data_IF_778386342329
#
_entry.id   IF_778386342329
#
_cell.length_a   1.000
_cell.length_b   1.000
_cell.length_c   1.000
_cell.angle_alpha   90.00
_cell.angle_beta   90.00
_cell.angle_gamma   90.00
#
_symmetry.space_group_name_H-M   'P 1'
#
loop_
_entity.id
_entity.type
_entity.pdbx_description
1 polymer ?
#
# COMPACT_ATOMS: atom_id res chain seq x y z
N UNK A 1 66.72 31.06 37.12
CA UNK A 1 66.45 30.18 35.69
C UNK A 1 65.16 29.88 36.57
N UNK A 2 63.55 30.40 36.13
CA UNK A 2 62.42 30.37 36.24
C UNK A 2 61.56 29.20 35.14
N UNK A 3 61.43 28.17 36.16
CA UNK A 3 60.12 27.39 35.54
C UNK A 3 59.18 27.74 35.48
N UNK A 4 58.20 28.10 34.42
CA UNK A 4 56.62 28.36 34.20
C UNK A 4 56.23 27.22 34.40
N UNK A 5 55.33 26.48 35.05
CA UNK A 5 54.36 25.32 35.41
C UNK A 5 53.09 25.88 34.49
N UNK A 6 52.96 24.77 33.71
CA UNK A 6 51.70 25.34 32.81
C UNK A 6 50.55 24.05 33.86
N UNK A 7 49.61 25.10 34.65
CA UNK A 7 48.48 24.46 34.62
C UNK A 7 47.71 23.54 33.58
N UNK A 8 47.38 22.72 33.43
CA UNK A 8 46.09 21.47 32.43
C UNK A 8 44.95 21.89 33.39
N UNK A 9 44.18 23.33 32.86
CA UNK A 9 42.81 22.37 33.54
C UNK A 9 42.28 21.38 32.67
N UNK A 10 41.94 20.26 33.36
CA UNK A 10 41.11 19.19 32.77
C UNK A 10 39.73 20.00 32.71
N UNK A 11 39.16 19.86 31.42
CA UNK A 11 37.77 20.19 31.64
C UNK A 11 36.77 18.76 31.97
N UNK A 12 36.78 18.38 32.90
CA UNK A 12 35.58 17.33 32.84
C UNK A 12 34.31 17.99 32.23
N UNK A 13 33.65 16.86 31.48
CA UNK A 13 32.74 17.63 30.55
C UNK A 13 31.74 16.29 31.54
N UNK A 14 30.88 16.72 32.37
CA UNK A 14 29.99 16.14 32.95
C UNK A 14 29.25 15.97 32.14
N UNK A 15 29.46 14.59 31.28
CA UNK A 15 28.25 14.27 30.43
C UNK A 15 27.09 13.39 31.00
N UNK A 16 26.35 14.38 31.19
CA UNK A 16 25.41 13.93 32.20
C UNK A 16 24.43 12.73 31.37
N UNK A 17 24.60 11.66 31.69
CA UNK A 17 23.77 10.40 31.34
C UNK A 17 21.88 10.86 30.88
N UNK A 18 22.04 11.35 30.47
CA UNK A 18 20.48 11.80 29.92
C UNK A 18 20.26 10.25 29.76
N UNK A 19 20.13 9.85 30.43
CA UNK A 19 19.11 8.30 29.83
C UNK A 19 17.90 8.46 28.93
N UNK A 20 18.57 9.00 27.61
CA UNK A 20 17.36 9.05 26.48
C UNK A 20 16.35 7.26 26.70
N UNK A 21 15.40 7.14 27.39
CA UNK A 21 14.53 6.16 27.29
C UNK A 21 14.45 5.69 25.39
N UNK A 22 15.66 5.09 25.02
CA UNK A 22 15.27 4.48 23.65
C UNK A 22 14.21 3.17 23.76
N UNK A 23 13.49 2.93 23.17
CA UNK A 23 12.66 1.71 23.06
C UNK A 23 12.31 1.17 21.66
N UNK A 24 13.67 0.15 21.80
CA UNK A 24 12.89 -0.56 20.25
C UNK A 24 12.22 -2.05 20.36
N UNK A 25 11.16 -1.75 19.82
CA UNK A 25 10.25 -3.07 19.36
C UNK A 25 10.60 -3.80 18.45
N UNK A 26 10.71 -4.72 18.65
CA UNK A 26 10.39 -6.21 17.44
C UNK A 26 8.63 -6.69 17.33
N UNK A 27 8.28 -6.37 16.28
CA UNK A 27 6.88 -6.59 15.79
C UNK A 27 6.74 -7.35 14.78
N UNK A 28 5.80 -8.43 14.59
CA UNK A 28 5.11 -8.63 13.05
C UNK A 28 3.87 -9.20 13.49
N UNK A 29 3.75 -10.20 12.09
CA UNK A 29 2.02 -10.79 11.73
C UNK A 29 3.25 -11.80 10.98
N UNK A 30 2.65 -13.02 10.86
CA UNK A 30 2.50 -14.12 10.36
C UNK A 30 1.09 -14.58 10.07
N UNK A 31 0.91 -14.69 8.60
CA UNK A 31 -0.80 -14.67 8.54
C UNK A 31 -0.40 -15.76 6.91
N UNK A 32 -1.18 -16.98 7.25
CA UNK A 32 -1.30 -18.26 6.10
C UNK A 32 -2.56 -18.74 5.76
N UNK A 33 -3.26 -18.77 4.67
CA UNK A 33 -4.31 -19.22 4.16
C UNK A 33 -4.21 -20.19 3.32
N UNK A 34 -5.04 -21.36 3.22
CA UNK A 34 -5.63 -22.10 1.96
C UNK A 34 -6.60 -21.58 1.20
N UNK A 35 -6.09 -21.15 -0.40
CA UNK A 35 -7.15 -20.27 -0.81
C UNK A 35 -7.93 -21.41 -2.39
N UNK A 36 -9.40 -21.15 -2.46
CA UNK A 36 -9.56 -21.94 -3.90
C UNK A 36 -9.98 -20.85 -4.41
N UNK A 37 -9.71 -21.02 -5.94
CA UNK A 37 -10.16 -20.04 -6.92
C UNK A 37 -10.45 -20.58 -8.30
N UNK A 38 -11.66 -20.00 -8.83
CA UNK A 38 -12.29 -20.74 -10.32
C UNK A 38 -11.92 -19.99 -11.57
N UNK A 39 -11.84 -20.32 -12.25
CA UNK A 39 -12.01 -19.42 -13.62
C UNK A 39 -10.36 -18.52 -13.98
N UNK A 40 -9.55 -19.65 -13.51
CA UNK A 40 -8.27 -18.31 -13.92
C UNK A 40 -7.49 -19.29 -14.74
N UNK A 41 -7.05 -18.43 -15.68
CA UNK A 41 -6.16 -18.26 -17.01
C UNK A 41 -4.59 -17.88 -16.43
N UNK A 42 -3.94 -18.60 -17.08
CA UNK A 42 -2.39 -18.02 -17.64
C UNK A 42 -2.24 -16.16 -17.65
N UNK A 43 -1.30 -15.98 -16.77
CA UNK A 43 -1.06 -13.97 -16.89
C UNK A 43 -0.41 -13.93 -18.39
N UNK A 44 -1.46 -13.01 -19.02
CA UNK A 44 -1.09 -12.52 -20.44
C UNK A 44 0.57 -12.30 -20.66
N UNK A 45 1.33 -12.92 -21.25
CA UNK A 45 2.69 -12.47 -21.38
C UNK A 45 2.91 -12.44 -22.81
N UNK A 46 3.91 -11.89 -23.45
CA UNK A 46 4.34 -11.59 -25.01
C UNK A 46 4.47 -13.00 -25.51
N UNK A 47 5.13 -14.08 -24.30
CA UNK A 47 5.39 -15.49 -24.89
C UNK A 47 4.18 -16.44 -24.87
N UNK A 48 3.11 -15.77 -24.78
CA UNK A 48 1.93 -16.55 -24.47
C UNK A 48 1.25 -15.95 -25.24
N UNK A 49 1.18 -14.74 -26.27
CA UNK A 49 0.53 -14.01 -26.93
C UNK A 49 -0.59 -13.23 -26.75
N UNK A 50 -0.26 -13.06 -25.11
CA UNK A 50 -1.68 -12.28 -23.87
C UNK A 50 -2.73 -13.19 -23.90
N UNK A 51 -2.53 -14.51 -24.53
CA UNK A 51 -3.28 -15.45 -24.46
C UNK A 51 -3.50 -16.10 -22.76
N UNK A 52 -4.78 -15.88 -21.85
CA UNK A 52 -5.10 -16.34 -20.87
C UNK A 52 -5.14 -18.10 -21.09
N UNK A 53 -5.69 -18.68 -21.82
CA UNK A 53 -6.20 -20.33 -22.21
C UNK A 53 -7.03 -20.36 -21.04
N UNK A 54 -7.37 -21.64 -21.13
CA UNK A 54 -8.62 -22.57 -20.75
C UNK A 54 -8.77 -22.03 -19.47
N UNK A 55 -9.87 -21.93 -18.98
CA UNK A 55 -10.20 -22.10 -17.76
C UNK A 55 -9.43 -23.08 -16.73
N UNK A 56 -9.04 -22.65 -15.72
CA UNK A 56 -9.33 -23.83 -14.82
C UNK A 56 -9.24 -23.68 -13.40
N UNK A 57 -9.29 -24.63 -12.19
CA UNK A 57 -9.28 -24.27 -10.67
C UNK A 57 -8.13 -24.13 -10.52
N UNK A 58 -7.97 -22.93 -9.15
CA UNK A 58 -6.31 -23.13 -8.56
C UNK A 58 -6.91 -23.91 -6.87
N UNK A 59 -6.44 -24.43 -6.70
CA UNK A 59 -6.07 -24.35 -5.19
C UNK A 59 -4.67 -24.68 -4.58
N UNK A 60 -4.45 -23.61 -3.20
CA UNK A 60 -2.95 -22.85 -2.81
C UNK A 60 -3.03 -22.74 -1.53
N UNK A 61 -1.72 -22.90 -0.78
CA UNK A 61 -1.29 -22.45 0.30
C UNK A 61 -0.67 -20.98 0.01
N UNK A 62 -1.28 -20.02 0.84
CA UNK A 62 -0.78 -18.37 0.34
C UNK A 62 0.12 -17.79 1.66
N UNK A 63 0.69 -16.58 1.52
CA UNK A 63 1.18 -16.42 2.93
C UNK A 63 0.23 -14.70 2.76
N UNK A 64 -0.01 -14.28 3.39
CA UNK A 64 -0.96 -13.21 3.57
C UNK A 64 -2.09 -12.73 3.25
N UNK A 65 -3.12 -13.54 3.69
CA UNK A 65 -4.62 -13.47 3.24
C UNK A 65 -5.38 -12.20 3.56
N UNK A 66 -5.43 -12.11 4.89
CA UNK A 66 -5.98 -10.74 5.80
C UNK A 66 -4.70 -9.14 5.94
N UNK A 67 -3.68 -9.86 6.29
CA UNK A 67 -2.89 -9.23 6.40
C UNK A 67 -1.28 -9.50 5.88
N UNK A 68 -0.02 -8.95 4.99
CA UNK A 68 0.73 -8.84 4.16
C UNK A 68 2.13 -9.86 5.48
N UNK A 69 2.44 -10.62 5.67
CA UNK A 69 3.56 -11.68 6.66
C UNK A 69 4.20 -10.36 6.54
N UNK A 70 4.96 -10.09 7.79
CA UNK A 70 6.23 -9.05 7.95
C UNK A 70 6.69 -9.27 9.44
N UNK A 71 7.97 -8.62 9.33
CA UNK A 71 8.64 -8.47 10.79
C UNK A 71 9.19 -7.01 10.74
N UNK A 72 9.51 -6.66 11.74
CA UNK A 72 10.16 -4.88 12.24
C UNK A 72 10.77 -5.03 13.20
N UNK A 73 11.41 -3.97 12.83
CA UNK A 73 11.88 -2.91 14.40
C UNK A 73 11.33 -1.65 13.89
N UNK A 74 11.10 -0.89 15.24
CA UNK A 74 10.76 0.34 15.10
C UNK A 74 11.22 1.28 16.66
N UNK A 75 11.75 1.98 16.96
CA UNK A 75 12.52 2.20 17.64
C UNK A 75 11.61 3.83 17.54
N UNK A 76 12.06 4.42 19.18
CA UNK A 76 12.00 5.76 19.72
C UNK A 76 12.82 6.39 20.50
N UNK A 77 13.64 7.71 20.08
CA UNK A 77 14.86 8.03 21.20
C UNK A 77 14.07 9.55 21.58
N UNK A 78 13.90 9.68 22.63
CA UNK A 78 13.57 10.90 23.26
C UNK A 78 14.69 11.97 23.47
N UNK A 79 14.89 12.90 22.52
CA UNK A 79 16.04 14.11 22.48
C UNK A 79 15.72 15.28 23.19
N UNK A 80 14.49 15.10 24.23
CA UNK A 80 14.18 16.35 24.88
C UNK A 80 13.23 17.58 24.58
N UNK A 81 12.57 18.17 25.37
CA UNK A 81 12.12 19.46 24.87
C UNK A 81 10.84 18.70 23.58
N UNK A 82 10.09 18.03 23.80
CA UNK A 82 9.55 17.42 23.20
C UNK A 82 9.71 16.95 21.39
N UNK A 83 11.23 16.73 21.25
CA UNK A 83 11.73 16.40 20.17
C UNK A 83 12.25 15.07 20.35
N UNK A 84 11.84 14.07 19.47
CA UNK A 84 12.10 12.68 19.04
C UNK A 84 12.75 12.33 18.03
N UNK A 85 13.92 11.49 17.85
CA UNK A 85 14.02 10.93 16.78
C UNK A 85 13.47 9.22 16.50
N UNK A 86 13.19 8.56 15.55
CA UNK A 86 12.16 7.39 15.56
C UNK A 86 13.03 6.85 13.96
N UNK A 87 12.60 5.12 14.10
CA UNK A 87 13.47 4.72 13.05
C UNK A 87 12.13 3.53 12.83
N UNK A 88 11.64 2.99 11.47
CA UNK A 88 11.08 1.67 10.90
C UNK A 88 12.22 0.84 9.90
N UNK A 89 12.19 -0.19 10.07
CA UNK A 89 12.81 -1.47 9.46
C UNK A 89 11.87 -2.02 9.38
N UNK A 90 10.73 -2.63 7.92
CA UNK A 90 10.17 -3.54 7.94
C UNK A 90 10.23 -4.12 6.90
N UNK A 91 10.53 -5.99 6.59
CA UNK A 91 10.41 -6.59 5.76
C UNK A 91 8.73 -7.12 5.41
N UNK A 92 8.77 -7.70 4.34
CA UNK A 92 7.37 -8.49 4.01
C UNK A 92 8.47 -10.11 3.57
N UNK A 93 8.00 -10.98 3.71
CA UNK A 93 7.95 -12.33 3.38
C UNK A 93 7.07 -13.17 3.18
N UNK A 94 7.21 -14.19 2.44
CA UNK A 94 6.18 -15.51 2.27
C UNK A 94 6.59 -16.43 3.35
N UNK A 95 4.87 -16.76 4.09
CA UNK A 95 5.13 -18.46 5.01
C UNK A 95 5.08 -19.67 4.19
N UNK A 96 4.84 -19.53 2.92
CA UNK A 96 4.41 -20.49 2.43
C UNK A 96 6.10 -21.03 1.80
N UNK A 97 7.41 -20.39 1.79
CA UNK A 97 8.16 -20.58 0.95
C UNK A 97 9.56 -19.92 1.65
N UNK A 98 9.37 -19.38 2.79
CA UNK A 98 10.18 -18.63 3.38
C UNK A 98 11.35 -17.33 2.77
N UNK A 99 10.75 -16.78 1.19
CA UNK A 99 11.18 -15.83 0.72
C UNK A 99 10.63 -14.63 0.91
N UNK A 100 11.40 -13.39 0.72
CA UNK A 100 11.40 -12.18 0.81
C UNK A 100 10.19 -11.46 -0.14
N UNK A 101 9.45 -11.00 0.27
CA UNK A 101 8.45 -10.65 -0.90
C UNK A 101 9.35 -9.27 -1.05
N UNK A 102 8.58 -8.05 -1.93
CA UNK A 102 8.92 -6.70 -2.42
C UNK A 102 10.34 -7.02 -3.18
N UNK A 103 9.88 -8.03 -4.56
CA UNK A 103 11.24 -8.30 -5.41
C UNK A 103 12.34 -8.64 -4.12
N UNK A 104 12.51 -9.34 -3.54
CA UNK A 104 13.37 -10.11 -2.62
C UNK A 104 14.38 -8.79 -1.92
N UNK A 105 13.63 -7.32 -1.14
CA UNK A 105 14.34 -6.60 -0.71
C UNK A 105 14.05 -6.55 0.87
N UNK A 106 15.41 -6.72 1.80
CA UNK A 106 15.27 -7.14 2.79
C UNK A 106 14.22 -6.25 3.79
N UNK A 107 14.22 -5.20 3.88
CA UNK A 107 12.87 -3.91 3.97
C UNK A 107 12.47 -3.37 3.28
N UNK A 108 11.56 -4.36 2.50
CA UNK A 108 10.54 -4.27 1.33
C UNK A 108 9.49 -3.04 1.92
N UNK A 109 9.25 -3.03 2.73
CA UNK A 109 7.83 -2.70 3.01
C UNK A 109 8.09 -1.37 3.57
N UNK A 110 8.85 -1.09 4.52
CA UNK A 110 9.19 0.22 5.48
C UNK A 110 10.52 0.33 5.54
N UNK A 111 11.92 1.33 5.28
CA UNK A 111 12.41 1.58 5.88
C UNK A 111 13.13 3.53 5.82
N UNK A 112 13.13 3.97 7.15
CA UNK A 112 12.97 5.05 7.00
C UNK A 112 13.47 5.49 8.66
N UNK A 113 14.21 6.69 8.43
CA UNK A 113 14.59 7.26 9.59
C UNK A 113 13.70 8.66 9.51
N UNK A 114 13.65 9.35 10.75
CA UNK A 114 12.94 10.81 10.54
C UNK A 114 12.86 11.57 12.39
N UNK A 115 12.12 12.73 12.81
CA UNK A 115 12.18 13.18 13.81
C UNK A 115 10.49 13.79 13.77
N UNK A 116 10.22 13.73 14.47
CA UNK A 116 8.89 14.40 15.65
C UNK A 116 9.23 15.49 16.54
N UNK A 117 8.14 16.02 16.35
CA UNK A 117 8.18 17.47 17.29
C UNK A 117 7.11 17.30 17.93
N UNK A 118 6.32 17.47 19.40
CA UNK A 118 5.22 17.54 19.88
C UNK A 118 4.12 18.62 19.35
N UNK A 119 3.44 18.80 19.04
CA UNK A 119 2.40 20.13 18.11
C UNK A 119 2.88 20.12 16.82
N UNK A 120 3.82 19.92 16.46
CA UNK A 120 4.12 19.99 15.04
C UNK A 120 4.20 18.82 14.07
N UNK A 121 4.36 17.49 14.58
CA UNK A 121 4.22 16.67 13.80
C UNK A 121 5.63 15.93 13.55
N UNK A 122 5.78 14.91 12.54
CA UNK A 122 7.03 14.10 11.84
C UNK A 122 7.16 14.52 10.73
N UNK A 123 8.83 14.79 10.55
CA UNK A 123 9.32 14.61 8.81
C UNK A 123 10.43 13.04 9.32
N UNK A 124 10.18 11.82 8.05
CA UNK A 124 10.91 10.88 7.55
C UNK A 124 11.59 11.00 6.19
N UNK A 125 12.43 10.27 6.15
CA UNK A 125 13.33 9.98 5.15
C UNK A 125 13.64 8.42 5.16
N UNK A 126 13.10 8.20 3.83
CA UNK A 126 13.72 6.97 3.17
C UNK A 126 12.44 6.08 2.37
N UNK A 127 12.56 4.99 2.75
CA UNK A 127 11.33 3.99 1.98
C UNK A 127 10.09 3.83 2.79
N UNK A 128 9.05 4.21 2.58
CA UNK A 128 7.76 4.57 3.01
C UNK A 128 6.45 4.70 2.30
N UNK A 129 5.03 4.47 3.15
CA UNK A 129 4.04 4.23 1.96
C UNK A 129 3.35 6.21 1.48
N UNK A 130 2.63 6.07 -0.01
CA UNK A 130 2.51 7.69 -0.19
C UNK A 130 1.43 7.78 0.66
N UNK A 131 1.60 9.29 0.41
CA UNK A 131 0.17 10.15 1.36
C UNK A 131 -1.20 9.43 0.84
N UNK A 132 -1.61 9.33 -0.59
CA UNK A 132 -2.60 8.53 -0.76
C UNK A 132 -3.18 7.49 0.11
N UNK A 133 -2.05 6.51 -0.34
CA UNK A 133 -2.07 4.96 0.98
C UNK A 133 -2.85 5.32 2.39
N UNK A 134 -1.78 5.92 2.88
CA UNK A 134 -1.85 6.67 4.26
C UNK A 134 -3.48 7.05 4.70
N UNK A 135 -3.37 8.26 3.89
CA UNK A 135 -5.04 8.44 3.91
C UNK A 135 -6.11 7.80 3.32
N UNK A 136 -6.36 6.45 3.03
CA UNK A 136 -7.30 5.94 2.81
C UNK A 136 -7.62 4.65 3.13
N UNK A 137 -6.12 4.27 4.05
CA UNK A 137 -6.30 3.24 4.71
C UNK A 137 -7.42 3.01 5.81
N UNK A 138 -7.73 4.16 6.40
CA UNK A 138 -9.03 4.06 7.16
C UNK A 138 -10.07 4.35 6.85
N UNK A 139 -10.50 4.24 5.36
CA UNK A 139 -11.52 4.39 5.00
C UNK A 139 -11.95 3.34 3.91
N UNK A 140 -11.18 2.26 4.03
CA UNK A 140 -11.33 0.72 3.01
C UNK A 140 -12.03 -0.32 4.32
N UNK A 141 -13.06 -0.72 4.14
CA UNK A 141 -13.99 -1.76 4.92
C UNK A 141 -13.21 -2.94 5.32
N UNK A 142 -11.70 -3.34 4.31
CA UNK A 142 -11.37 -4.87 5.36
C UNK A 142 -10.03 -4.33 5.39
N UNK A 143 -9.83 -2.83 5.48
CA UNK A 143 -8.37 -1.98 5.65
C UNK A 143 -7.57 -2.72 5.45
N UNK A 144 -7.66 -2.45 3.45
CA UNK A 144 -6.63 -3.49 2.80
C UNK A 144 -6.15 -4.45 2.64
N UNK A 145 -7.26 -5.68 3.28
CA UNK A 145 -6.84 -7.16 3.80
C UNK A 145 -5.74 -7.57 2.10
N UNK A 146 -5.26 -8.29 2.25
CA UNK A 146 -3.85 -7.91 0.90
C UNK A 146 -4.60 -9.22 -0.08
N UNK A 147 -5.38 -10.12 0.26
CA UNK A 147 -6.38 -11.16 -0.52
C UNK A 147 -6.72 -10.89 -1.87
N UNK A 148 -8.12 -9.85 -1.68
CA UNK A 148 -8.46 -9.48 -2.49
C UNK A 148 -8.97 -7.93 -2.53
N UNK A 149 -8.40 -7.34 -1.88
CA UNK A 149 -8.56 -6.19 -1.86
C UNK A 149 -8.17 -5.20 -3.32
N UNK A 150 -8.72 -4.17 -4.01
CA UNK A 150 -7.55 -3.73 -4.95
C UNK A 150 -7.11 -2.42 -4.37
N UNK A 151 -6.39 -2.79 -3.92
CA UNK A 151 -5.38 -2.01 -3.36
C UNK A 151 -4.18 -1.00 -3.98
N UNK A 152 -3.77 -1.87 -5.25
CA UNK A 152 -2.86 -0.98 -6.33
C UNK A 152 -4.06 -0.23 -7.21
N UNK A 153 -5.09 -0.69 -7.36
CA UNK A 153 -6.44 0.10 -8.53
C UNK A 153 -6.56 1.69 -7.51
N UNK A 154 -7.26 1.00 -5.68
CA UNK A 154 -7.43 2.09 -5.01
C UNK A 154 -6.30 3.32 -5.02
N UNK A 155 -4.76 2.89 -4.76
CA UNK A 155 -4.13 4.11 -4.16
C UNK A 155 -3.02 3.85 -5.19
N UNK A 156 -2.79 3.40 -6.11
CA UNK A 156 -1.61 3.45 -7.19
C UNK A 156 -0.47 2.27 -6.89
N UNK A 157 0.27 1.61 -7.71
CA UNK A 157 1.29 0.56 -7.99
C UNK A 157 2.68 1.43 -7.00
N UNK A 158 2.45 2.73 -7.38
CA UNK A 158 3.80 2.96 -6.53
C UNK A 158 3.25 3.56 -4.42
N UNK A 159 2.59 3.08 -3.94
CA UNK A 159 1.60 2.95 -2.98
C UNK A 159 2.67 2.95 -2.06
N UNK A 160 4.05 2.45 -2.51
CA UNK A 160 5.39 2.19 -1.58
C UNK A 160 6.30 3.08 -2.49
N UNK A 161 7.11 4.05 -1.65
CA UNK A 161 8.22 4.87 -2.61
C UNK A 161 9.81 4.23 -1.77
N UNK A 162 10.73 4.40 -2.80
CA UNK A 162 11.96 5.14 -2.23
C UNK A 162 12.04 6.38 -1.69
N UNK A 163 13.67 6.70 -1.33
CA UNK A 163 13.95 8.50 -1.70
C UNK A 163 12.85 8.93 -1.16
N UNK A 164 11.92 9.12 -0.22
CA UNK A 164 10.77 9.75 -0.07
C UNK A 164 11.25 10.35 1.36
N UNK A 165 11.08 12.07 1.17
CA UNK A 165 10.53 12.46 2.49
C UNK A 165 9.15 12.71 2.59
N UNK A 166 9.01 12.57 3.39
CA UNK A 166 7.52 12.31 4.06
C UNK A 166 7.12 13.19 5.09
N UNK A 167 6.03 14.54 5.47
CA UNK A 167 5.80 14.91 6.57
C UNK A 167 4.57 14.49 6.85
N UNK A 168 3.71 13.90 8.42
CA UNK A 168 2.80 13.99 8.39
C UNK A 168 2.33 14.54 10.27
N UNK A 169 1.76 15.14 10.65
CA UNK A 169 1.28 16.13 11.00
C UNK A 169 -0.25 15.66 11.57
N UNK A 170 -0.52 15.72 13.58
CA UNK A 170 -2.12 15.94 13.50
C UNK A 170 -2.56 16.73 14.71
N UNK A 171 -3.22 17.77 14.14
CA UNK A 171 -4.04 19.11 14.64
C UNK A 171 -5.33 19.15 14.88
N UNK A 172 -5.32 18.31 16.21
CA UNK A 172 -6.80 17.61 16.70
C UNK A 172 -7.43 16.68 15.97
N UNK A 173 -8.68 16.50 15.70
CA UNK A 173 -9.08 15.98 14.48
C UNK A 173 -8.83 16.29 13.27
N UNK A 174 -7.82 16.49 12.65
CA UNK A 174 -7.25 16.98 11.44
C UNK A 174 -5.62 16.51 11.37
N UNK A 175 -5.56 15.18 10.31
CA UNK A 175 -4.61 14.70 9.85
C UNK A 175 -3.69 15.42 8.68
N UNK A 176 -3.18 15.84 8.62
CA UNK A 176 -1.83 15.84 7.24
C UNK A 176 -1.13 15.47 6.86
N UNK A 177 -1.26 15.11 5.44
CA UNK A 177 0.32 14.57 5.55
C UNK A 177 1.12 14.83 3.99
N UNK A 178 2.36 15.08 3.90
CA UNK A 178 2.49 15.17 2.36
C UNK A 178 3.77 14.49 1.91
N UNK A 179 4.22 13.96 0.87
CA UNK A 179 5.30 13.46 0.38
C UNK A 179 5.83 14.12 -0.82
N UNK A 180 7.34 13.76 -1.25
CA UNK A 180 8.00 13.62 -2.14
C UNK A 180 8.88 13.00 -2.41
N UNK A 181 8.89 11.70 -3.83
CA UNK A 181 10.43 10.58 -4.12
C UNK A 181 11.18 11.06 -4.67
N UNK A 182 12.58 11.53 -4.81
CA UNK A 182 13.14 11.63 -5.55
C UNK A 182 13.42 10.21 -6.97
N UNK A 183 12.86 9.31 -6.13
CA UNK A 183 13.21 8.52 -7.44
C UNK A 183 12.11 6.78 -6.43
N UNK A 184 11.30 6.60 -7.08
CA UNK A 184 9.84 5.70 -6.46
C UNK A 184 10.75 4.57 -6.75
N UNK A 185 11.75 4.07 -6.91
CA UNK A 185 12.46 2.69 -6.76
C UNK A 185 11.61 1.36 -6.89
N UNK A 186 10.03 2.31 -8.29
CA UNK A 186 9.17 0.97 -8.84
C UNK A 186 9.68 0.63 -10.16
N UNK A 187 10.06 -0.52 -10.21
CA UNK A 187 10.24 -0.87 -11.68
C UNK A 187 9.22 -2.30 -12.34
N UNK A 188 7.83 -1.47 -13.29
CA UNK A 188 7.24 -2.25 -13.63
C UNK A 188 7.44 -2.95 -15.21
N UNK A 189 7.35 -4.12 -15.45
CA UNK A 189 7.83 -4.89 -16.67
C UNK A 189 7.15 -4.31 -17.84
N UNK A 190 7.61 -4.25 -19.28
CA UNK A 190 6.82 -4.14 -20.09
C UNK A 190 6.16 -4.95 -20.09
N UNK A 191 4.42 -4.50 -20.77
CA UNK A 191 2.82 -4.89 -20.94
C UNK A 191 2.41 -4.33 -22.27
N UNK A 192 1.26 -4.92 -22.28
CA UNK A 192 0.41 -4.68 -23.46
C UNK A 192 0.35 -3.12 -23.57
N UNK A 193 0.48 -3.03 -24.60
CA UNK A 193 0.54 -1.61 -25.43
C UNK A 193 2.03 -0.48 -24.72
N UNK A 194 2.83 -1.00 -23.72
CA UNK A 194 3.92 -0.59 -23.21
C UNK A 194 5.17 -1.33 -23.96
N UNK A 195 6.15 -0.84 -25.01
CA UNK A 195 6.95 -1.62 -25.18
C UNK A 195 8.19 -1.77 -24.02
N UNK A 196 8.60 -0.92 -23.56
CA UNK A 196 9.36 -0.67 -22.33
C UNK A 196 9.33 -0.66 -21.13
N UNK A 197 9.80 -1.00 -20.24
CA UNK A 197 9.87 -1.26 -18.52
C UNK A 197 9.22 0.38 -18.31
N UNK A 198 8.97 0.14 -17.29
CA UNK A 198 8.25 1.65 -16.74
C UNK A 198 8.68 1.71 -15.24
N UNK A 199 9.22 3.21 -15.12
CA UNK A 199 10.05 3.46 -13.19
C UNK A 199 11.48 3.29 -13.20
N UNK A 200 12.04 2.80 -12.17
CA UNK A 200 13.01 2.34 -11.32
C UNK A 200 14.24 2.70 -11.71
N UNK A 201 14.39 3.90 -12.03
CA UNK A 201 15.61 4.39 -13.12
C UNK A 201 15.48 6.15 -12.56
N UNK A 202 15.27 6.73 -11.31
CA UNK A 202 15.27 7.76 -10.51
C UNK A 202 16.69 8.44 -10.27
N UNK A 203 16.92 9.76 -9.72
CA UNK A 203 18.10 10.10 -8.95
C UNK A 203 18.83 10.19 -10.29
N UNK A 204 18.81 10.46 -11.26
CA UNK A 204 19.75 10.66 -12.59
C UNK A 204 20.38 11.77 -12.65
N UNK A 205 21.92 12.47 -12.82
CA UNK A 205 22.31 13.40 -12.55
C UNK A 205 21.48 14.05 -13.83
N UNK A 206 21.24 15.47 -13.64
CA UNK A 206 20.69 16.14 -14.84
C UNK A 206 19.09 15.91 -15.08
N UNK A 207 18.61 15.19 -14.42
CA UNK A 207 17.40 14.53 -15.06
C UNK A 207 16.32 14.38 -13.22
N UNK A 208 16.24 15.81 -12.78
CA UNK A 208 15.56 15.52 -11.44
C UNK A 208 14.07 15.17 -11.28
N UNK A 209 13.42 15.39 -12.50
CA UNK A 209 12.35 14.77 -12.46
C UNK A 209 11.50 13.06 -12.74
N UNK A 210 12.83 12.92 -12.75
CA UNK A 210 12.91 10.92 -13.43
C UNK A 210 12.57 10.24 -12.21
N UNK A 211 11.47 9.41 -12.60
CA UNK A 211 11.27 8.47 -11.98
C UNK A 211 10.43 9.34 -10.88
N UNK A 212 10.58 10.09 -10.07
CA UNK A 212 9.73 11.22 -9.31
C UNK A 212 8.12 10.58 -8.70
N UNK A 213 8.10 10.92 -7.58
CA UNK A 213 6.56 11.33 -7.32
C UNK A 213 6.77 11.83 -6.31
N UNK A 214 5.05 12.22 -6.01
CA UNK A 214 4.32 13.36 -4.71
C UNK A 214 3.14 13.80 -4.68
N UNK A 215 2.73 13.69 -3.24
CA UNK A 215 1.17 13.64 -3.02
C UNK A 215 1.07 14.22 -1.75
N UNK A 216 -0.12 14.65 -1.31
CA UNK A 216 -0.39 15.09 -0.17
C UNK A 216 -1.75 14.80 -0.03
N UNK A 217 -2.26 14.50 1.38
CA UNK A 217 -3.72 14.37 1.72
C UNK A 217 -4.17 14.94 3.32
N UNK A 218 -5.01 14.90 3.33
CA UNK A 218 -6.01 15.73 4.51
C UNK A 218 -6.90 15.18 4.79
N UNK A 219 -7.21 14.42 6.20
CA UNK A 219 -8.15 13.58 6.94
C UNK A 219 -8.93 14.29 8.08
N UNK A 220 -9.80 14.18 8.28
CA UNK A 220 -10.82 14.87 9.81
C UNK A 220 -11.39 13.63 9.69
N UNK A 221 -11.33 13.34 11.56
CA UNK A 221 -12.01 12.46 12.66
C UNK A 221 -12.07 12.81 13.40
N UNK A 222 -13.80 13.19 13.84
CA UNK A 222 -14.35 13.18 15.18
C UNK A 222 -15.33 12.76 15.20
N UNK A 223 -15.55 11.87 16.36
CA UNK A 223 -16.41 11.81 16.75
C UNK A 223 -17.53 10.38 15.55
N UNK A 224 -18.21 10.64 15.18
CA UNK A 224 -18.85 8.96 14.40
C UNK A 224 -18.42 9.80 12.88
N UNK A 225 -17.80 10.60 12.80
CA UNK A 225 -17.70 11.28 11.25
C UNK A 225 -16.06 11.17 10.83
N UNK A 226 -15.62 10.59 9.53
CA UNK A 226 -14.26 10.59 9.04
C UNK A 226 -14.35 11.15 7.66
N UNK A 227 -13.63 11.89 7.03
CA UNK A 227 -13.48 12.28 5.95
C UNK A 227 -12.20 12.29 5.54
N UNK A 228 -11.89 11.95 4.09
CA UNK A 228 -10.33 12.49 3.89
C UNK A 228 -10.46 12.98 2.50
N UNK A 229 -9.58 13.91 2.18
CA UNK A 229 -8.65 13.96 0.36
C UNK A 229 -7.57 13.85 -0.03
N UNK A 230 -6.97 13.36 -0.80
CA UNK A 230 -5.52 12.96 -1.12
C UNK A 230 -5.60 13.50 -2.88
N UNK A 231 -4.70 13.45 -2.94
CA UNK A 231 -3.48 13.23 -4.60
C UNK A 231 -2.26 12.79 -4.27
N UNK A 232 -1.90 11.93 -5.15
CA UNK A 232 -0.74 11.02 -5.49
C UNK A 232 -1.02 11.58 -6.90
N UNK A 233 0.63 11.42 -7.55
CA UNK A 233 1.18 11.71 -8.80
C UNK A 233 2.73 11.46 -9.40
N UNK A 234 2.59 9.84 -9.42
CA UNK A 234 3.93 9.42 -9.82
C UNK A 234 3.97 10.00 -11.55
N UNK A 235 6.02 10.06 -11.83
CA UNK A 235 6.35 10.41 -13.21
C UNK A 235 7.22 9.43 -13.87
N UNK A 236 6.26 8.02 -13.92
CA UNK A 236 7.61 7.23 -14.66
C UNK A 236 8.22 7.10 -15.80
N UNK A 237 9.65 7.20 -15.78
CA UNK A 237 10.52 6.94 -17.08
C UNK A 237 9.88 5.66 -17.61
N UNK A 238 9.48 5.79 -18.62
CA UNK A 238 8.59 4.87 -20.19
C UNK A 238 10.01 5.28 -20.83
N UNK A 239 11.11 4.38 -21.64
CA UNK A 239 11.99 4.35 -22.24
C UNK A 239 12.84 5.31 -21.67
N UNK A 240 12.92 6.68 -22.45
CA UNK A 240 13.97 7.80 -22.59
C UNK A 240 13.25 9.39 -21.88
N UNK A 241 11.85 8.62 -21.89
CA UNK A 241 10.80 10.52 -20.97
C UNK A 241 10.04 9.68 -20.04
N UNK A 242 9.50 10.79 -19.64
CA UNK A 242 8.78 10.52 -18.39
C UNK A 242 7.28 10.27 -18.87
N UNK A 243 6.19 9.82 -17.90
CA UNK A 243 5.04 9.65 -18.09
C UNK A 243 4.30 10.24 -17.26
N UNK A 244 3.19 10.48 -16.88
CA UNK A 244 2.06 10.76 -15.83
C UNK A 244 1.28 10.11 -15.43
N UNK A 245 1.25 9.25 -13.99
CA UNK A 245 0.06 8.38 -13.52
C UNK A 245 -0.45 9.63 -12.24
N UNK A 246 -1.81 10.05 -12.10
CA UNK A 246 -3.02 10.74 -11.03
C UNK A 246 -3.36 10.20 -10.57
N UNK A 247 -3.72 10.27 -9.51
CA UNK A 247 -5.04 10.17 -8.79
C UNK A 247 -5.28 10.73 -7.52
N UNK A 248 -6.81 11.02 -7.87
CA UNK A 248 -7.43 12.19 -6.17
C UNK A 248 -7.99 11.18 -6.17
N UNK A 249 -8.58 11.07 -5.02
CA UNK A 249 -9.65 10.82 -4.27
C UNK A 249 -10.31 11.32 -2.96
N UNK A 250 -11.20 10.63 -2.57
CA UNK A 250 -12.20 11.19 -1.51
C UNK A 250 -12.54 9.75 -0.90
N UNK A 251 -12.39 10.01 0.94
CA UNK A 251 -13.30 8.96 1.38
C UNK A 251 -13.95 9.76 2.16
N UNK A 252 -14.90 8.85 2.60
CA UNK A 252 -15.99 8.95 3.96
C UNK A 252 -16.31 7.68 4.67
N UNK A 253 -16.59 8.12 6.48
CA UNK A 253 -16.89 7.04 6.71
C UNK A 253 -18.21 7.49 8.66
N UNK A 254 -18.98 6.97 8.69
CA UNK A 254 -19.78 7.06 9.72
C UNK A 254 -19.59 5.96 10.27
N UNK A 255 -19.71 6.24 12.00
CA UNK A 255 -19.73 5.18 12.97
C UNK A 255 -21.06 5.59 13.26
N UNK A 256 -21.77 4.79 13.50
CA UNK A 256 -23.58 4.39 13.70
C UNK A 256 -23.45 3.92 15.23
N UNK A 257 -22.31 2.92 15.67
CA UNK A 257 -22.35 2.32 16.83
C UNK A 257 -20.68 2.26 17.02
N UNK A 258 -20.21 1.68 18.31
CA UNK A 258 -19.02 1.25 18.53
C UNK A 258 -18.96 -0.26 18.00
N UNK A 259 -19.80 -0.49 17.52
CA UNK A 259 -19.91 -1.69 16.77
C UNK A 259 -20.14 -2.04 14.95
N UNK A 260 -20.91 -0.88 14.72
CA UNK A 260 -21.18 -0.81 13.20
C UNK A 260 -20.60 0.43 12.15
N UNK A 261 -19.89 0.24 11.69
CA UNK A 261 -19.04 1.60 11.00
C UNK A 261 -19.62 1.22 8.87
N UNK A 262 -20.04 2.35 8.70
CA UNK A 262 -19.96 2.52 7.18
C UNK A 262 -18.68 2.79 6.76
N UNK A 263 -18.30 3.35 5.05
CA UNK A 263 -17.48 3.92 5.06
C UNK A 263 -17.27 3.30 3.00
N UNK A 264 -16.46 4.56 2.63
CA UNK A 264 -16.50 4.19 1.04
C UNK A 264 -15.94 5.48 0.57
N UNK A 265 -15.92 5.48 -0.60
CA UNK A 265 -15.20 6.68 -1.27
C UNK A 265 -15.27 6.66 -2.74
N UNK A 266 -14.75 7.76 -3.50
CA UNK A 266 -14.46 7.39 -5.07
C UNK A 266 -12.92 8.04 -5.41
N UNK A 267 -12.11 7.86 -6.53
CA UNK A 267 -10.73 7.89 -6.68
C UNK A 267 -11.11 8.34 -8.31
N UNK A 268 -10.72 9.37 -8.78
CA UNK A 268 -10.37 9.50 -10.30
C UNK A 268 -8.67 9.18 -10.43
N UNK A 269 -8.84 8.78 -11.42
CA UNK A 269 -7.36 8.10 -11.77
C UNK A 269 -7.09 8.16 -13.51
N UNK A 270 -6.02 9.03 -13.59
CA UNK A 270 -5.26 9.09 -14.91
C UNK A 270 -3.89 9.09 -15.36
N UNK A 271 -3.71 8.00 -16.51
CA UNK A 271 -2.15 7.66 -16.58
C UNK A 271 -2.04 8.05 -18.01
N UNK A 272 -0.75 8.95 -18.48
CA UNK A 272 -0.62 9.16 -19.70
C UNK A 272 0.79 8.58 -20.01
N UNK A 273 1.22 8.26 -21.78
CA UNK A 273 2.59 7.50 -21.61
C UNK A 273 3.81 8.94 -22.05
N UNK A 274 4.62 8.57 -22.68
CA UNK A 274 5.81 9.70 -22.21
C UNK A 274 5.28 10.78 -23.63
N UNK A 275 4.50 10.41 -24.82
CA UNK A 275 4.10 11.45 -25.62
C UNK A 275 2.82 12.31 -24.91
N UNK A 276 2.38 12.12 -23.90
CA UNK A 276 1.07 12.83 -23.00
C UNK A 276 -0.06 12.08 -23.65
N UNK A 277 -0.11 11.02 -23.96
CA UNK A 277 -1.03 10.43 -24.57
C UNK A 277 -1.98 9.67 -23.34
N UNK A 278 -3.09 9.80 -23.69
CA UNK A 278 -4.15 9.19 -22.51
C UNK A 278 -3.72 7.28 -23.06
N UNK A 279 -3.33 6.54 -21.95
CA UNK A 279 -3.25 5.42 -21.80
C UNK A 279 -4.63 4.70 -20.72
N UNK A 280 -4.98 5.04 -19.64
CA UNK A 280 -5.89 5.54 -19.17
C UNK A 280 -6.33 5.93 -18.09
N UNK A 281 -7.80 5.80 -18.40
CA UNK A 281 -8.62 6.83 -17.40
C UNK A 281 -10.13 6.15 -16.99
N UNK A 282 -9.98 6.14 -15.69
CA UNK A 282 -10.74 5.66 -14.60
C UNK A 282 -11.46 6.21 -13.49
N UNK A 283 -12.29 6.10 -13.27
CA UNK A 283 -13.72 6.27 -11.82
C UNK A 283 -13.81 5.01 -11.34
N UNK A 284 -13.01 4.95 -9.85
CA UNK A 284 -13.22 4.09 -9.33
C UNK A 284 -13.85 4.35 -7.81
N UNK A 285 -15.25 3.69 -6.81
CA UNK A 285 -15.87 3.69 -6.34
C UNK A 285 -16.00 2.30 -5.02
N UNK A 286 -16.03 2.58 -4.88
CA UNK A 286 -16.05 1.53 -3.37
C UNK A 286 -16.94 2.07 -2.07
N UNK A 287 -17.66 0.99 -1.55
CA UNK A 287 -18.35 1.33 -0.54
C UNK A 287 -18.42 0.09 -0.01
N UNK A 288 -18.45 -0.08 1.57
CA UNK A 288 -18.51 -1.22 2.85
C UNK A 288 -19.05 -1.15 4.03
N UNK A 289 -19.13 -1.76 4.77
CA UNK A 289 -19.30 -2.02 6.00
C UNK A 289 -18.75 -2.57 7.28
N UNK A 290 -18.19 -2.51 7.89
CA UNK A 290 -17.62 -3.26 9.30
C UNK A 290 -18.45 -3.14 10.58
N UNK A 291 -19.09 -4.99 11.13
CA UNK A 291 -20.07 -5.11 12.08
C UNK A 291 -19.35 -6.20 12.89
N UNK A 292 -19.21 -5.86 14.06
CA UNK A 292 -18.68 -6.51 15.28
C UNK A 292 -19.77 -7.21 15.63
N UNK A 293 -19.97 -8.38 15.21
CA UNK A 293 -21.24 -9.48 15.34
C UNK A 293 -21.72 -9.75 17.15
N UNK A 294 -20.14 -9.93 17.87
CA UNK A 294 -20.00 -10.51 19.24
C UNK A 294 -18.25 -9.99 19.40
N UNK A 295 -17.59 -9.71 20.70
CA UNK A 295 -16.66 -9.46 21.19
C UNK A 295 -15.23 -10.26 20.31
N UNK A 296 -15.68 -11.50 20.03
CA UNK A 296 -14.75 -12.34 19.00
C UNK A 296 -14.96 -12.59 17.45
N UNK A 297 -16.41 -12.17 16.99
CA UNK A 297 -16.81 -12.33 15.32
C UNK A 297 -17.28 -10.87 14.45
N UNK A 298 -15.99 -10.45 14.15
CA UNK A 298 -16.05 -9.23 12.93
C UNK A 298 -16.45 -10.18 11.87
N UNK A 299 -17.45 -8.76 11.42
CA UNK A 299 -17.35 -9.04 9.19
C UNK A 299 -17.16 -7.86 8.77
N UNK A 300 -16.60 -7.83 7.56
CA UNK A 300 -16.47 -7.00 6.56
C UNK A 300 -16.74 -7.11 5.40
N UNK A 301 -17.71 -6.04 4.72
CA UNK A 301 -18.35 -6.22 3.08
C UNK A 301 -17.94 -5.30 2.67
N UNK A 302 -17.05 -5.48 1.21
CA UNK A 302 -17.35 -4.62 0.42
C UNK A 302 -17.57 -4.69 -0.82
N UNK A 303 -18.01 -3.41 -1.52
CA UNK A 303 -18.06 -3.42 -2.60
C UNK A 303 -17.34 -2.51 -3.51
N UNK A 304 -16.56 -2.85 -4.64
CA UNK A 304 -15.44 -2.25 -5.65
C UNK A 304 -16.10 -1.83 -7.26
N UNK A 305 -16.12 -1.02 -7.95
CA UNK A 305 -16.53 -0.97 -9.62
C UNK A 305 -15.46 0.13 -9.13
N UNK A 306 -15.48 -0.08 -10.63
CA UNK A 306 -14.26 0.59 -11.68
C UNK A 306 -15.12 0.90 -13.00
N UNK A 307 -15.12 2.35 -13.22
CA UNK A 307 -15.59 2.62 -14.31
C UNK A 307 -14.50 2.99 -15.16
N UNK A 308 -14.36 2.52 -16.43
CA UNK A 308 -13.11 2.50 -16.76
C UNK A 308 -13.70 3.11 -18.02
N UNK A 309 -12.77 4.47 -18.60
CA UNK A 309 -13.46 5.66 -19.11
C UNK A 309 -12.57 5.54 -20.82
N UNK A 310 -11.26 4.92 -20.13
CA UNK A 310 -10.27 5.02 -21.28
C UNK A 310 -9.39 3.69 -21.07
N UNK A 311 -8.93 2.41 -21.74
CA UNK A 311 -8.10 2.12 -22.07
C UNK A 311 -7.54 2.13 -23.57
N UNK A 312 -6.12 2.50 -23.85
CA UNK A 312 -5.63 2.62 -24.95
C UNK A 312 -6.93 2.95 -25.80
N UNK A 313 -7.41 4.23 -25.71
CA UNK A 313 -8.43 4.62 -27.06
C UNK A 313 -9.31 3.67 -26.41
N UNK A 314 -9.40 2.87 -26.68
CA UNK A 314 -11.11 1.61 -26.53
C UNK A 314 -11.53 1.81 -25.26
N UNK A 315 -12.67 1.31 -25.33
CA UNK A 315 -13.94 0.75 -24.14
C UNK A 315 -13.63 -0.12 -23.73
N UNK A 316 -13.29 -0.52 -22.49
CA UNK A 316 -13.36 -1.69 -21.85
C UNK A 316 -14.51 -2.04 -21.04
N UNK A 317 -15.10 -3.39 -20.82
CA UNK A 317 -15.95 -3.68 -19.84
C UNK A 317 -15.36 -3.08 -18.04
N UNK A 318 -16.62 -2.42 -17.80
CA UNK A 318 -15.99 -1.81 -16.07
C UNK A 318 -16.31 -3.47 -14.92
N UNK A 319 -15.03 -3.69 -14.97
CA UNK A 319 -14.63 -4.20 -13.80
C UNK A 319 -15.60 -4.36 -12.61
N UNK A 320 -16.44 -5.26 -11.38
CA UNK A 320 -16.52 -4.86 -10.12
C UNK A 320 -16.54 -5.87 -9.31
N UNK A 321 -16.27 -5.75 -7.89
CA UNK A 321 -16.04 -6.70 -6.72
C UNK A 321 -16.93 -6.75 -5.80
N UNK A 322 -17.59 -8.01 -5.38
CA UNK A 322 -17.95 -8.09 -3.81
C UNK A 322 -16.94 -8.68 -2.83
N UNK A 323 -16.60 -8.20 -1.85
CA UNK A 323 -15.83 -8.91 -0.77
C UNK A 323 -16.41 -8.68 0.45
N UNK A 324 -15.83 -10.29 1.15
CA UNK A 324 -16.55 -10.41 2.67
C UNK A 324 -15.02 -11.05 3.00
N UNK A 325 -15.09 -10.28 4.05
CA UNK A 325 -13.74 -10.91 5.41
C UNK A 325 -14.60 -11.23 6.62
N UNK A 326 -14.76 -12.56 7.40
CA UNK A 326 -15.11 -12.63 8.35
C UNK A 326 -14.09 -13.33 9.41
N UNK A 327 -13.76 -12.21 10.11
CA UNK A 327 -12.45 -13.03 11.66
C UNK A 327 -13.57 -12.95 12.82
N UNK A 328 -12.40 -14.13 13.24
CA UNK A 328 -12.48 -15.01 14.65
C UNK A 328 -11.84 -14.47 15.52
N UNK A 329 -11.89 -14.35 16.53
CA UNK A 329 -10.22 -13.91 17.25
C UNK A 329 -10.65 -14.27 18.25
N UNK A 330 -9.49 -15.30 18.36
CA UNK A 330 -8.76 -16.42 19.22
C UNK A 330 -8.21 -15.77 20.76
N UNK A 331 -7.54 -14.91 20.41
CA UNK A 331 -7.15 -13.95 21.32
C UNK A 331 -6.83 -12.60 21.01
N UNK A 332 -5.93 -11.89 22.02
CA UNK A 332 -5.12 -10.38 21.53
C UNK A 332 -4.32 -10.41 20.44
N UNK A 333 -3.59 -11.51 19.87
CA UNK A 333 -2.77 -11.63 19.06
C UNK A 333 -3.49 -12.84 17.47
N UNK A 334 -3.98 -13.57 18.06
CA UNK A 334 -4.45 -14.83 17.56
C UNK A 334 -6.00 -14.73 16.73
N UNK A 335 -5.91 -14.59 15.53
CA UNK A 335 -7.28 -14.82 14.52
C UNK A 335 -7.11 -15.78 13.49
N UNK A 336 -8.78 -16.39 13.38
CA UNK A 336 -9.07 -17.13 12.17
C UNK A 336 -9.93 -16.35 11.46
N UNK A 337 -9.92 -16.53 10.06
CA UNK A 337 -10.62 -15.83 9.19
C UNK A 337 -11.05 -16.57 7.68
N UNK A 338 -12.00 -16.36 7.42
CA UNK A 338 -12.34 -16.10 5.97
C UNK A 338 -13.16 -15.15 5.02
N UNK A 339 -11.70 -15.29 4.03
CA UNK A 339 -11.86 -14.20 3.24
C UNK A 339 -12.32 -14.98 1.80
N UNK A 340 -13.36 -13.95 1.27
CA UNK A 340 -14.25 -14.63 0.05
C UNK A 340 -14.40 -13.12 -0.98
N UNK A 341 -14.22 -13.22 -2.14
CA UNK A 341 -14.74 -12.14 -3.07
C UNK A 341 -14.92 -13.17 -4.56
N UNK A 342 -15.80 -12.09 -5.03
CA UNK A 342 -16.42 -12.36 -6.71
C UNK A 342 -16.21 -11.22 -7.19
N UNK A 343 -15.70 -11.36 -8.18
CA UNK A 343 -15.10 -10.00 -9.19
C UNK A 343 -15.50 -10.46 -10.62
N UNK A 344 -16.28 -9.46 -11.37
CA UNK A 344 -16.82 -9.77 -12.89
C UNK A 344 -16.07 -8.91 -13.99
N UNK A 345 -15.76 -9.22 -14.85
CA UNK A 345 -14.88 -8.35 -15.79
C UNK A 345 -13.51 -8.21 -15.47
N UNK A 346 -12.82 -8.78 -14.20
CA UNK A 346 -11.47 -8.56 -13.61
C UNK A 346 -11.32 -9.88 -13.07
N UNK A 347 -10.06 -9.73 -12.99
CA UNK A 347 -10.10 -11.29 -12.02
C UNK A 347 -9.91 -10.72 -10.30
N UNK A 348 -9.43 -11.52 -9.14
CA UNK A 348 -9.78 -11.01 -8.01
C UNK A 348 -9.19 -9.82 -7.46
N UNK A 349 -8.40 -9.34 -7.93
CA UNK A 349 -7.63 -7.80 -7.92
C UNK A 349 -7.72 -7.56 -9.05
N UNK A 350 -8.16 -6.12 -8.79
CA UNK A 350 -8.51 -5.09 -10.13
C UNK A 350 -7.61 -4.35 -11.00
N UNK A 351 -6.16 -4.51 -10.46
CA UNK A 351 -5.17 -3.79 -10.69
C UNK A 351 -4.18 -4.95 -10.31
N UNK A 352 -2.85 -4.63 -11.03
CA UNK A 352 -1.70 -5.23 -10.65
C UNK A 352 -0.26 -4.77 -10.67
N UNK A 353 0.30 -5.14 -9.81
CA UNK A 353 1.92 -4.65 -10.06
C UNK A 353 2.58 -4.87 -10.97
N UNK A 354 2.37 -6.27 -12.04
CA UNK A 354 3.02 -7.08 -13.14
C UNK A 354 2.17 -6.60 -14.11
N UNK A 355 0.94 -6.41 -14.25
CA UNK A 355 0.27 -5.94 -15.56
C UNK A 355 -0.42 -4.32 -15.75
N UNK A 356 0.37 -3.30 -15.32
CA UNK A 356 0.14 -1.98 -15.27
C UNK A 356 -1.17 -1.76 -15.66
N UNK A 357 -0.97 -1.19 -17.45
CA UNK A 357 -2.04 -1.15 -18.12
C UNK A 357 -3.19 -1.90 -18.49
N UNK A 358 -2.82 -3.23 -18.04
CA UNK A 358 -3.99 -4.14 -18.95
C UNK A 358 -4.76 -4.83 -18.22
N UNK A 359 -5.32 -4.33 -17.25
CA UNK A 359 -4.99 -4.94 -15.82
C UNK A 359 -6.49 -5.33 -15.00
N UNK A 360 -7.48 -4.08 -15.37
CA UNK A 360 -8.52 -4.13 -15.01
C UNK A 360 -9.51 -5.02 -15.75
N UNK A 361 -9.13 -6.03 -16.50
CA UNK A 361 -9.90 -6.97 -17.11
C UNK A 361 -9.05 -8.26 -16.85
N UNK A 362 -7.81 -8.33 -16.30
CA UNK A 362 -7.06 -9.32 -16.12
C UNK A 362 -6.55 -9.40 -14.93
N UNK A 363 -6.70 -9.89 -13.83
CA UNK A 363 -6.04 -10.35 -12.91
C UNK A 363 -4.95 -9.38 -11.90
N UNK A 364 -5.18 -9.19 -10.83
CA UNK A 364 -4.46 -8.70 -9.84
C UNK A 364 -3.14 -9.78 -9.52
N UNK A 365 -2.12 -9.74 -8.81
CA UNK A 365 -0.87 -10.22 -8.30
C UNK A 365 -1.67 -11.60 -8.59
N UNK A 366 -2.55 -12.23 -8.22
CA UNK A 366 -2.82 -13.66 -7.90
C UNK A 366 -3.48 -14.40 -9.31
N UNK A 367 -4.28 -14.13 -9.95
CA UNK A 367 -5.35 -14.68 -10.91
C UNK A 367 -5.77 -13.63 -12.50
N UNK A 368 -5.04 -14.32 -14.05
CA UNK A 368 -5.75 -14.10 -14.93
C UNK A 368 -7.43 -14.40 -14.91
N UNK A 369 -8.14 -13.41 -15.53
CA UNK A 369 -9.72 -14.32 -15.77
C UNK A 369 -9.20 -15.34 -17.20
N UNK A 370 -9.73 -16.60 -17.49
CA UNK A 370 -9.42 -16.90 -18.66
C UNK A 370 -10.31 -16.95 -19.86
N UNK A 371 -10.08 -17.00 -20.78
CA UNK A 371 -10.58 -16.58 -22.07
C UNK A 371 -12.15 -17.62 -22.22
N UNK A 372 -13.05 -16.75 -22.49
CA UNK A 372 -14.39 -16.81 -22.59
C UNK A 372 -15.26 -16.34 -20.82
N UNK A 373 -14.44 -16.15 -19.99
CA UNK A 373 -15.11 -15.96 -19.02
C UNK A 373 -15.27 -14.60 -18.53
N UNK A 374 -15.86 -14.36 -17.53
CA UNK A 374 -16.46 -12.80 -17.45
C UNK A 374 -16.22 -12.82 -15.68
N UNK A 375 -16.04 -13.78 -14.78
CA UNK A 375 -16.04 -13.72 -13.97
C UNK A 375 -15.21 -14.78 -12.43
N UNK A 376 -14.97 -14.54 -11.56
CA UNK A 376 -13.85 -15.44 -10.70
C UNK A 376 -14.64 -15.33 -9.38
N UNK A 377 -14.66 -16.36 -8.50
CA UNK A 377 -14.85 -16.55 -7.56
C UNK A 377 -13.10 -17.08 -6.39
N UNK A 378 -13.50 -16.35 -5.15
CA UNK A 378 -12.29 -16.80 -4.78
C UNK A 378 -12.42 -17.15 -2.98
N UNK A 379 -12.38 -17.86 -3.03
CA UNK A 379 -12.67 -18.47 -1.17
C UNK A 379 -10.94 -19.05 -0.52
N UNK A 380 -10.52 -18.14 0.56
CA UNK A 380 -9.74 -18.16 1.29
C UNK A 380 -9.88 -18.06 2.79
N UNK A 381 -9.73 -19.22 3.78
CA UNK A 381 -9.58 -19.55 5.17
C UNK A 381 -8.21 -19.85 5.65
N UNK A 382 -7.76 -18.75 6.37
CA UNK A 382 -6.26 -18.78 7.32
C UNK A 382 -6.65 -18.70 8.61
N UNK A 383 -5.10 -18.04 9.25
CA UNK A 383 -5.17 -18.09 10.15
C UNK A 383 -3.55 -16.71 10.32
N UNK A 384 -4.14 -15.94 11.16
CA UNK A 384 -3.18 -14.78 11.60
C UNK A 384 -2.77 -14.46 12.92
N UNK A 385 -1.38 -14.24 13.08
CA UNK A 385 -0.69 -14.21 14.81
C UNK A 385 0.02 -12.91 14.39
N UNK A 386 -0.11 -11.98 15.24
CA UNK A 386 0.47 -10.88 15.72
C UNK A 386 1.34 -11.23 16.82
N UNK A 387 3.20 -10.65 16.34
CA UNK A 387 3.54 -11.02 18.14
C UNK A 387 4.52 -9.99 17.95
#
# INVERSE_FOLDING_TARGET
>A
MKHKGMATAALVASMGSAFAQSNVTLYGVADMNIEYANHVGNVPTATNGFNPGPSNNVYRMNSGGWAGSRSGLRGTENLGGGLKSLFVLENGFNLDSGTLQQSGRLFGRQAFVGLAKDGIGQIAFGRQYTSLFDALANFSPTAFATQYEPVVLETGANFREDNTIKYKGQFGPVTAVAHWSFGTGLALPASVGISAPIGGNGEVPGAFRRDTAYGAAVAYSNGPVGVTVAYDQWNPTIGVSSGTMKKAAVGASYSFSDTMRIMGGYRWGQNKNAAGELIQRDDFYWIGATYQVTPALGLALEYNYDDMKNLFGANAPNPWQVSLLANYTLSKRTDLYLSTAYAKNAGLILESLGTFYANSLALGNSYALANGQSNMLGVAMGVRHKF
#
